data_IF_478104945667
#
_entry.id   IF_478104945667
#
_cell.length_a   1.000
_cell.length_b   1.000
_cell.length_c   1.000
_cell.angle_alpha   90.00
_cell.angle_beta   90.00
_cell.angle_gamma   90.00
#
_symmetry.space_group_name_H-M   'P 1'
#
loop_
_entity.id
_entity.type
_entity.pdbx_description
1 polymer ?
#
# COMPACT_ATOMS: atom_id res chain seq x y z
N UNK A 1 0.20 -93.98 -30.04
CA UNK A 1 0.70 -92.58 -29.77
C UNK A 1 -0.18 -91.72 -29.68
N UNK A 2 -0.51 -91.16 -28.07
CA UNK A 2 -1.60 -90.55 -27.76
C UNK A 2 -1.35 -89.33 -27.21
N UNK A 3 0.00 -89.12 -27.24
CA UNK A 3 0.12 -87.70 -26.15
C UNK A 3 0.21 -86.24 -27.64
N UNK A 4 -0.72 -86.70 -28.63
CA UNK A 4 -0.81 -85.33 -29.81
C UNK A 4 -2.07 -84.85 -29.23
N UNK A 5 -3.28 -85.94 -28.63
CA UNK A 5 -4.58 -85.12 -28.64
C UNK A 5 -4.24 -84.57 -27.02
N UNK A 6 -3.27 -84.67 -26.49
CA UNK A 6 -3.52 -84.23 -24.92
C UNK A 6 -3.30 -82.35 -25.42
N UNK A 7 -2.17 -82.41 -26.88
CA UNK A 7 -1.82 -81.20 -26.94
C UNK A 7 -2.44 -80.38 -28.04
N UNK A 8 -3.98 -81.01 -28.11
CA UNK A 8 -5.01 -80.75 -29.46
C UNK A 8 -6.11 -79.97 -28.11
N UNK A 9 -6.45 -80.80 -27.23
CA UNK A 9 -7.20 -80.40 -25.94
C UNK A 9 -7.04 -78.72 -25.57
N UNK A 10 -5.96 -78.30 -25.33
CA UNK A 10 -5.01 -77.33 -25.29
C UNK A 10 -4.83 -76.21 -25.90
N UNK A 11 -5.26 -76.35 -27.63
CA UNK A 11 -4.83 -75.66 -28.38
C UNK A 11 -5.58 -74.36 -28.41
N UNK A 12 -6.64 -73.84 -27.80
CA UNK A 12 -7.14 -72.49 -27.88
C UNK A 12 -6.50 -71.70 -26.36
N UNK A 13 -5.79 -72.46 -25.62
CA UNK A 13 -5.24 -71.81 -24.01
C UNK A 13 -4.35 -71.48 -25.38
N UNK A 14 -3.32 -72.03 -25.27
CA UNK A 14 -2.02 -71.91 -26.60
C UNK A 14 -2.19 -70.58 -26.85
N UNK A 15 -3.02 -70.62 -27.85
CA UNK A 15 -3.24 -69.13 -29.09
C UNK A 15 -3.37 -68.18 -28.16
N UNK A 16 -4.05 -68.11 -26.70
CA UNK A 16 -5.04 -67.01 -26.08
C UNK A 16 -3.56 -66.31 -25.34
N UNK A 17 -2.58 -67.55 -25.07
CA UNK A 17 -1.45 -66.71 -24.47
C UNK A 17 -0.49 -65.91 -26.00
N UNK A 18 -0.12 -66.87 -26.48
CA UNK A 18 0.37 -66.14 -27.94
C UNK A 18 0.05 -64.90 -27.86
N UNK A 19 -1.42 -65.02 -28.11
CA UNK A 19 -2.09 -63.72 -28.72
C UNK A 19 -1.69 -62.36 -27.79
N UNK A 20 -1.71 -62.66 -26.56
CA UNK A 20 -1.31 -62.13 -25.15
C UNK A 20 0.74 -61.47 -25.16
N UNK A 21 1.03 -62.81 -25.41
CA UNK A 21 2.53 -62.22 -26.09
C UNK A 21 2.74 -61.41 -26.68
N UNK A 22 2.38 -61.65 -27.67
CA UNK A 22 2.51 -60.83 -28.99
C UNK A 22 2.18 -59.62 -28.97
N UNK A 23 1.25 -59.10 -28.28
CA UNK A 23 0.52 -57.78 -27.95
C UNK A 23 1.19 -57.34 -26.76
N UNK A 24 1.91 -57.87 -26.17
CA UNK A 24 2.85 -57.42 -24.49
C UNK A 24 4.30 -57.20 -25.43
N UNK A 25 4.87 -57.81 -26.59
CA UNK A 25 5.42 -57.70 -27.04
C UNK A 25 5.22 -55.47 -28.04
N UNK A 26 4.52 -55.86 -28.61
CA UNK A 26 3.93 -55.21 -29.79
C UNK A 26 3.96 -53.53 -28.47
N UNK A 27 3.15 -53.83 -28.02
CA UNK A 27 3.33 -52.42 -26.81
C UNK A 27 4.24 -51.67 -26.23
N UNK A 28 5.33 -52.70 -25.92
CA UNK A 28 6.71 -52.55 -25.39
C UNK A 28 7.39 -52.23 -26.36
N UNK A 29 7.24 -52.62 -27.70
CA UNK A 29 8.29 -52.20 -28.85
C UNK A 29 7.46 -50.55 -29.21
N UNK A 30 6.34 -50.81 -29.49
CA UNK A 30 5.75 -49.22 -29.73
C UNK A 30 6.10 -48.21 -28.58
N UNK A 31 6.20 -48.39 -27.58
CA UNK A 31 6.28 -47.48 -26.29
C UNK A 31 7.68 -46.68 -26.52
N UNK A 32 7.64 -45.63 -26.92
CA UNK A 32 8.80 -44.56 -27.12
C UNK A 32 9.68 -44.75 -26.16
N UNK A 33 10.43 -45.17 -26.34
CA UNK A 33 11.94 -45.24 -25.25
C UNK A 33 12.74 -44.27 -24.93
N UNK A 34 12.31 -42.90 -25.11
CA UNK A 34 12.72 -41.58 -24.55
C UNK A 34 11.95 -40.53 -24.97
N UNK A 35 11.39 -40.15 -23.22
CA UNK A 35 10.91 -38.37 -23.67
C UNK A 35 11.92 -37.25 -23.98
N UNK A 36 12.31 -37.59 -25.46
CA UNK A 36 13.24 -36.58 -25.62
C UNK A 36 12.68 -35.17 -24.54
N UNK A 37 13.60 -34.62 -23.89
CA UNK A 37 13.66 -33.62 -23.46
C UNK A 37 14.23 -31.96 -24.39
N UNK A 38 13.17 -31.88 -24.49
CA UNK A 38 13.25 -30.38 -25.75
C UNK A 38 15.04 -29.77 -25.70
N UNK A 39 15.08 -29.83 -24.41
CA UNK A 39 16.41 -28.67 -23.57
C UNK A 39 17.20 -29.54 -23.72
N UNK A 40 18.48 -29.91 -24.04
CA UNK A 40 19.17 -30.63 -23.54
C UNK A 40 20.39 -29.45 -23.56
N UNK A 41 21.70 -29.24 -22.74
CA UNK A 41 22.32 -28.48 -22.53
C UNK A 41 23.51 -29.36 -22.27
N UNK A 42 25.02 -28.94 -22.97
CA UNK A 42 25.80 -29.02 -23.06
C UNK A 42 27.00 -28.00 -22.01
N UNK A 43 27.64 -28.68 -21.48
CA UNK A 43 28.97 -27.84 -20.61
C UNK A 43 29.71 -27.58 -21.76
N UNK A 44 30.07 -26.29 -21.77
CA UNK A 44 30.92 -25.75 -22.71
C UNK A 44 30.52 -25.17 -24.32
N UNK A 45 28.99 -25.26 -24.40
CA UNK A 45 28.45 -25.00 -25.20
C UNK A 45 27.88 -23.45 -25.33
N UNK A 46 27.77 -22.42 -26.18
CA UNK A 46 26.54 -21.59 -26.09
C UNK A 46 25.01 -21.72 -25.89
N UNK A 47 24.33 -20.85 -25.15
CA UNK A 47 22.84 -21.16 -25.22
C UNK A 47 22.44 -21.24 -26.39
N UNK A 48 21.58 -22.65 -26.94
CA UNK A 48 21.28 -22.31 -28.11
C UNK A 48 19.81 -22.47 -28.12
N UNK A 49 18.89 -22.39 -26.65
CA UNK A 49 17.26 -22.31 -26.51
C UNK A 49 17.30 -20.98 -26.64
N UNK A 50 15.75 -20.52 -26.34
CA UNK A 50 15.18 -19.04 -26.30
C UNK A 50 15.14 -19.08 -24.54
N UNK A 51 15.26 -17.59 -24.05
CA UNK A 51 15.18 -17.71 -22.96
C UNK A 51 13.55 -17.54 -22.22
N UNK A 52 13.20 -18.24 -21.73
CA UNK A 52 11.95 -18.41 -20.79
C UNK A 52 11.56 -17.18 -19.98
N UNK A 53 10.89 -16.27 -20.63
CA UNK A 53 11.07 -15.52 -19.77
C UNK A 53 9.41 -15.18 -19.60
N UNK A 54 9.31 -14.91 -17.91
CA UNK A 54 7.41 -14.91 -17.43
C UNK A 54 6.70 -14.31 -18.42
N UNK A 55 5.68 -13.73 -18.93
CA UNK A 55 4.54 -13.18 -19.59
C UNK A 55 4.00 -12.16 -18.42
N UNK A 56 4.07 -12.08 -17.55
CA UNK A 56 3.62 -11.28 -16.45
C UNK A 56 4.81 -11.06 -15.33
N UNK A 57 4.85 -10.03 -14.87
CA UNK A 57 5.77 -9.20 -13.66
C UNK A 57 4.94 -9.78 -12.30
N UNK A 58 6.01 -9.80 -11.64
CA UNK A 58 5.69 -10.49 -9.62
C UNK A 58 5.84 -9.41 -8.99
N UNK A 59 5.03 -8.62 -8.16
CA UNK A 59 5.36 -7.75 -7.41
C UNK A 59 6.36 -8.71 -6.26
N UNK A 60 7.88 -7.60 -6.09
CA UNK A 60 8.64 -8.03 -4.93
C UNK A 60 7.90 -6.98 -3.90
N UNK A 61 6.91 -7.47 -3.06
CA UNK A 61 7.17 -7.50 -1.54
C UNK A 61 8.17 -7.02 -0.71
N UNK A 62 7.84 -5.50 -0.06
CA UNK A 62 8.79 -5.48 1.00
C UNK A 62 8.04 -6.13 2.27
N UNK A 63 9.28 -6.77 3.21
CA UNK A 63 8.73 -7.42 4.51
C UNK A 63 7.94 -6.69 5.47
N UNK A 64 7.07 -7.22 6.41
CA UNK A 64 6.14 -6.56 7.07
C UNK A 64 7.25 -5.57 7.97
N UNK A 65 7.95 -6.04 8.60
CA UNK A 65 8.92 -5.58 9.64
C UNK A 65 9.31 -4.27 8.92
N UNK A 66 9.97 -4.10 7.48
CA UNK A 66 10.67 -2.93 7.03
C UNK A 66 8.93 -1.98 6.71
N UNK A 67 8.02 -2.43 6.80
CA UNK A 67 7.00 -1.71 6.17
C UNK A 67 6.08 -0.92 7.46
N UNK A 68 6.35 -1.77 8.59
CA UNK A 68 5.83 -1.03 10.07
C UNK A 68 7.07 -0.30 10.63
N UNK A 69 8.51 -0.13 10.00
CA UNK A 69 9.29 0.60 10.37
C UNK A 69 9.05 2.10 9.88
N UNK A 70 8.68 1.90 8.37
CA UNK A 70 8.30 3.02 7.25
C UNK A 70 7.36 3.96 8.16
N UNK A 71 6.09 3.30 8.35
CA UNK A 71 4.71 3.52 8.69
C UNK A 71 5.02 4.40 9.87
N UNK A 72 5.96 3.54 11.26
CA UNK A 72 6.51 4.32 12.32
C UNK A 72 7.13 5.70 12.14
N UNK A 73 7.96 5.88 11.06
CA UNK A 73 9.16 6.93 10.67
C UNK A 73 8.27 7.84 10.03
N UNK A 74 7.01 7.28 9.29
CA UNK A 74 6.36 8.39 8.82
C UNK A 74 5.09 9.04 9.44
N UNK A 75 4.94 8.39 10.62
CA UNK A 75 3.74 8.87 12.09
C UNK A 75 4.56 9.70 12.85
N UNK A 76 6.26 9.51 13.30
CA UNK A 76 7.01 10.22 13.48
C UNK A 76 7.06 11.93 12.92
N UNK A 77 7.61 11.54 11.85
CA UNK A 77 7.71 12.66 11.22
C UNK A 77 7.11 13.44 10.44
N UNK A 78 5.64 13.22 10.56
CA UNK A 78 4.60 14.11 9.51
C UNK A 78 4.47 15.22 9.45
N UNK A 79 4.95 15.98 8.37
CA UNK A 79 5.04 17.23 7.87
C UNK A 79 3.45 17.75 8.31
N UNK A 80 3.09 18.84 9.08
CA UNK A 80 1.87 19.34 9.25
C UNK A 80 1.75 20.37 8.11
N UNK A 81 0.13 20.19 7.95
CA UNK A 81 0.01 21.52 6.70
C UNK A 81 -1.25 22.30 7.37
N UNK A 82 -1.48 23.15 7.30
CA UNK A 82 -2.40 24.41 7.92
C UNK A 82 -2.67 25.45 6.74
N UNK A 83 -3.97 25.34 7.10
CA UNK A 83 -4.49 26.60 6.18
C UNK A 83 -5.06 28.02 7.18
N UNK A 84 -4.47 28.99 6.26
CA UNK A 84 -4.73 30.29 6.87
C UNK A 84 -6.04 30.89 6.44
N UNK A 85 -6.84 31.23 6.88
CA UNK A 85 -8.05 32.23 6.78
C UNK A 85 -7.90 33.46 7.38
N UNK A 86 -7.29 34.75 6.34
CA UNK A 86 -7.43 35.99 7.03
C UNK A 86 -8.40 36.71 6.97
N UNK A 87 -9.53 36.19 6.65
CA UNK A 87 -11.23 36.82 6.80
C UNK A 87 -11.37 36.59 8.13
N UNK A 88 -10.71 35.22 8.98
CA UNK A 88 -11.27 35.03 10.28
C UNK A 88 -11.30 36.05 11.06
N UNK A 89 -9.16 36.47 10.99
CA UNK A 89 -8.63 37.31 11.58
C UNK A 89 -9.59 38.64 11.79
N UNK A 90 -9.83 39.41 10.17
CA UNK A 90 -10.35 40.50 10.00
C UNK A 90 -11.72 40.63 10.58
N UNK A 91 -12.31 40.01 10.81
CA UNK A 91 -13.85 39.80 11.18
C UNK A 91 -13.87 39.57 12.87
N UNK A 92 -12.52 38.97 13.46
CA UNK A 92 -12.40 38.91 15.23
C UNK A 92 -11.91 40.34 15.34
N UNK A 93 -11.14 41.03 14.65
CA UNK A 93 -11.35 42.05 15.05
C UNK A 93 -12.33 43.48 14.80
N UNK A 94 -12.57 43.32 13.67
CA UNK A 94 -13.72 44.30 13.70
C UNK A 94 -15.19 43.74 14.98
N UNK A 95 -14.82 42.64 15.29
CA UNK A 95 -16.12 42.09 16.48
C UNK A 95 -15.34 42.41 17.75
N UNK A 96 -14.50 42.70 17.98
CA UNK A 96 -13.44 43.36 19.33
C UNK A 96 -13.96 44.90 19.50
N UNK A 97 -13.50 45.44 17.84
CA UNK A 97 -14.10 46.65 18.35
C UNK A 97 -16.17 47.31 18.52
N UNK A 98 -16.34 46.22 18.25
CA UNK A 98 -17.77 46.31 18.75
C UNK A 98 -17.81 46.05 19.87
N UNK A 99 -17.41 44.88 20.53
CA UNK A 99 -17.51 44.64 21.60
C UNK A 99 -16.79 45.53 23.02
N UNK A 100 -15.52 45.89 22.52
CA UNK A 100 -14.82 47.16 23.43
C UNK A 100 -15.59 48.40 23.36
N UNK A 101 -16.48 48.83 22.08
CA UNK A 101 -17.40 50.10 21.93
C UNK A 101 -18.72 49.78 23.20
N UNK A 102 -19.05 48.82 22.81
CA UNK A 102 -20.19 48.48 23.55
C UNK A 102 -20.28 48.26 24.88
N UNK A 103 -18.94 47.40 25.87
CA UNK A 103 -18.47 47.95 26.94
C UNK A 103 -18.21 49.23 27.65
N UNK A 104 -17.98 50.44 26.66
CA UNK A 104 -17.42 51.66 27.26
C UNK A 104 -18.58 52.49 26.98
N UNK A 105 -20.06 52.00 25.99
CA UNK A 105 -21.13 52.43 26.50
C UNK A 105 -21.88 52.11 27.34
N UNK A 106 -21.47 50.78 27.89
CA UNK A 106 -22.63 50.25 29.12
C UNK A 106 -21.70 50.71 30.52
N UNK A 107 -20.50 51.07 30.53
CA UNK A 107 -20.13 51.44 31.49
C UNK A 107 -20.21 52.75 32.11
N UNK A 108 -21.05 53.70 31.06
CA UNK A 108 -21.64 55.20 31.19
C UNK A 108 -20.60 56.31 30.59
N UNK A 109 -19.79 55.35 29.83
CA UNK A 109 -18.34 56.18 29.50
C UNK A 109 -18.96 57.06 27.96
N UNK A 110 -19.74 57.04 27.64
CA UNK A 110 -20.42 57.58 26.64
C UNK A 110 -19.75 58.28 25.14
N UNK A 111 -19.80 59.58 24.68
CA UNK A 111 -19.28 60.31 23.90
C UNK A 111 -17.70 60.67 24.54
N UNK A 112 -17.69 60.59 25.94
CA UNK A 112 -16.61 61.06 26.66
C UNK A 112 -15.34 60.23 26.87
N UNK A 113 -15.22 59.34 26.21
CA UNK A 113 -13.89 58.18 26.32
C UNK A 113 -12.64 59.24 26.56
N UNK A 114 -11.99 58.08 27.90
CA UNK A 114 -11.07 58.81 28.37
C UNK A 114 -9.54 58.42 27.17
N UNK A 115 -8.92 59.37 26.84
CA UNK A 115 -7.40 59.14 26.27
C UNK A 115 -7.08 57.60 26.28
N UNK A 116 -7.31 57.54 27.60
CA UNK A 116 -6.35 56.47 28.07
C UNK A 116 -7.12 54.82 27.43
N UNK A 117 -8.54 54.52 27.53
CA UNK A 117 -9.48 53.82 27.05
C UNK A 117 -9.57 53.81 25.56
N UNK A 118 -9.13 54.93 24.96
CA UNK A 118 -8.88 54.91 23.76
C UNK A 118 -7.74 53.91 23.12
N UNK A 119 -6.55 54.33 24.04
CA UNK A 119 -5.19 53.85 24.16
C UNK A 119 -5.15 52.35 24.18
N UNK A 120 -5.89 51.86 25.13
CA UNK A 120 -5.91 50.20 25.68
C UNK A 120 -6.69 49.66 24.51
N UNK A 121 -7.76 50.41 23.61
CA UNK A 121 -8.81 49.61 22.41
C UNK A 121 -7.20 49.58 21.12
N UNK A 122 -6.57 50.47 21.35
CA UNK A 122 -5.66 50.24 20.04
C UNK A 122 -3.95 49.52 20.44
N UNK A 123 -3.83 49.38 21.16
CA UNK A 123 -2.74 48.47 22.02
C UNK A 123 -3.75 46.67 21.67
N UNK A 124 -4.48 46.62 22.47
CA UNK A 124 -4.91 45.51 22.39
C UNK A 124 -5.02 45.16 21.01
N UNK A 125 -5.88 45.79 20.41
CA UNK A 125 -6.16 45.75 18.61
C UNK A 125 -4.67 45.41 18.23
N UNK A 126 -3.69 45.99 18.28
CA UNK A 126 -2.54 45.76 17.81
C UNK A 126 -1.91 44.40 17.98
N UNK A 127 -1.74 43.88 19.27
CA UNK A 127 -1.08 42.99 19.92
C UNK A 127 -2.17 41.41 19.12
N UNK A 128 -3.65 42.07 18.91
CA UNK A 128 -4.56 40.83 17.92
C UNK A 128 -4.17 40.81 16.66
N UNK A 129 -3.67 41.68 16.03
CA UNK A 129 -3.60 42.12 15.09
C UNK A 129 -1.84 41.30 14.54
N UNK A 130 -1.18 40.90 15.29
CA UNK A 130 0.02 40.35 15.78
C UNK A 130 0.00 38.96 15.56
N UNK A 131 -0.91 38.52 16.66
CA UNK A 131 -1.10 37.12 16.74
C UNK A 131 -2.21 36.59 16.09
N UNK A 132 -2.86 37.35 15.32
CA UNK A 132 -3.51 36.44 13.90
C UNK A 132 -2.73 36.68 12.76
N UNK A 133 -2.36 37.72 12.70
CA UNK A 133 -0.89 37.53 11.76
C UNK A 133 0.24 36.81 11.56
N UNK A 134 0.15 36.22 12.31
CA UNK A 134 1.26 34.96 12.82
C UNK A 134 0.30 33.67 12.93
N UNK A 135 -0.78 34.01 12.94
CA UNK A 135 -1.55 32.14 12.98
C UNK A 135 -2.04 31.89 14.39
N UNK A 136 -3.25 31.38 14.51
CA UNK A 136 -3.57 30.96 15.97
C UNK A 136 -3.75 28.96 15.19
N UNK A 137 -3.22 28.37 16.07
CA UNK A 137 -3.70 27.41 15.34
C UNK A 137 -4.71 26.27 16.47
N UNK A 138 -5.26 25.54 15.87
CA UNK A 138 -6.62 25.10 16.34
C UNK A 138 -6.11 24.07 17.63
N UNK A 139 -6.34 23.79 18.63
CA UNK A 139 -6.24 22.57 19.24
C UNK A 139 -6.65 21.29 19.02
N UNK A 140 -5.70 20.38 18.61
CA UNK A 140 -6.13 19.03 17.38
C UNK A 140 -5.45 18.06 18.53
N UNK A 141 -6.13 17.02 18.48
CA UNK A 141 -5.34 15.55 19.07
C UNK A 141 -4.06 15.28 18.61
N UNK A 142 -4.15 15.32 17.15
CA UNK A 142 -2.72 15.04 16.34
C UNK A 142 -0.88 15.94 16.98
N UNK A 143 -1.79 17.63 17.26
CA UNK A 143 -0.78 18.16 17.98
C UNK A 143 -0.53 18.20 19.46
N UNK A 144 -1.01 17.46 20.14
CA UNK A 144 -0.90 16.75 21.58
C UNK A 144 0.68 16.56 21.71
N UNK A 145 1.56 16.82 22.58
CA UNK A 145 2.72 16.45 22.43
C UNK A 145 3.98 16.49 22.17
N UNK A 146 3.49 17.68 20.41
CA UNK A 146 4.61 17.19 19.58
C UNK A 146 5.11 18.64 19.17
N UNK A 147 6.62 19.44 19.46
CA UNK A 147 6.98 20.44 19.44
C UNK A 147 6.31 21.09 18.44
N UNK A 148 6.31 22.37 18.17
CA UNK A 148 6.80 23.28 17.14
C UNK A 148 8.07 23.23 16.71
N UNK A 149 8.42 22.80 15.67
CA UNK A 149 9.60 23.42 14.89
C UNK A 149 9.83 24.50 14.82
#
# INVERSE_FOLDING_TARGET
MNWTKGIAKFWNTIQIVLIYIIAILLVYFMFPREGKFRYEYTKNKPWMHENLVAPFDFPIFKPDQQVQAELDSLQNNQYLYFFSDSLVGNNMLAAFYRDYNSIASSMGLGDNISERWTMTRLVIADVLQEIYSRGIIERHPVLEGKVPE
#
